data_IF_177330970947
#
_entry.id   IF_177330970947
#
_cell.length_a   1.000
_cell.length_b   1.000
_cell.length_c   1.000
_cell.angle_alpha   90.00
_cell.angle_beta   90.00
_cell.angle_gamma   90.00
#
_symmetry.space_group_name_H-M   'P 1'
#
loop_
_entity.id
_entity.type
_entity.pdbx_description
1 polymer ?
#
# COMPACT_ATOMS: atom_id res chain seq x y z
N UNK A 1 3.90 10.19 -3.23
CA UNK A 1 3.88 9.01 -2.19
C UNK A 1 4.68 7.78 -2.65
N UNK A 2 3.76 6.69 -2.24
CA UNK A 2 4.26 5.74 -3.11
C UNK A 2 5.06 5.72 -4.30
N UNK A 3 4.37 5.76 -5.29
CA UNK A 3 4.73 6.09 -6.62
C UNK A 3 6.11 6.58 -6.27
N UNK A 4 6.02 7.76 -6.12
CA UNK A 4 7.36 8.89 -5.80
C UNK A 4 8.64 8.14 -5.46
N UNK A 5 8.16 7.34 -4.01
CA UNK A 5 9.38 5.94 -3.64
C UNK A 5 10.18 5.01 -4.58
N UNK A 6 8.72 4.35 -5.07
CA UNK A 6 9.35 3.59 -6.06
C UNK A 6 10.19 4.52 -7.82
N UNK A 7 9.71 5.19 -8.16
CA UNK A 7 10.14 5.64 -9.25
C UNK A 7 11.59 6.52 -8.45
N UNK A 8 12.18 6.86 -7.32
CA UNK A 8 13.46 7.24 -6.61
C UNK A 8 14.33 6.33 -6.81
N UNK A 9 13.62 5.04 -5.86
CA UNK A 9 14.13 4.15 -5.85
C UNK A 9 14.36 3.57 -7.19
N UNK A 10 13.86 3.31 -7.96
CA UNK A 10 14.10 2.42 -9.43
C UNK A 10 15.35 3.45 -10.11
N UNK A 11 15.22 4.81 -10.09
CA UNK A 11 16.15 5.82 -10.41
C UNK A 11 17.59 5.47 -9.97
N UNK A 12 17.72 5.39 -8.25
CA UNK A 12 18.86 5.27 -7.55
C UNK A 12 19.47 4.28 -7.83
N UNK A 13 19.08 2.83 -7.80
CA UNK A 13 19.10 1.61 -7.90
C UNK A 13 19.60 1.34 -9.32
N UNK A 14 19.21 1.67 -10.64
CA UNK A 14 19.26 1.10 -12.10
C UNK A 14 17.94 0.16 -12.12
N UNK A 15 17.39 0.18 -11.51
CA UNK A 15 16.02 -1.05 -11.46
C UNK A 15 15.10 -0.71 -12.59
N UNK A 16 13.90 -1.93 -13.42
CA UNK A 16 13.09 -1.47 -13.16
C UNK A 16 12.07 -2.21 -12.44
N UNK A 17 11.33 -1.11 -12.16
CA UNK A 17 10.33 -1.55 -11.24
C UNK A 17 8.91 -1.07 -11.49
N UNK A 18 7.76 -1.93 -11.74
CA UNK A 18 6.44 -1.99 -12.21
C UNK A 18 5.28 -1.50 -10.65
N UNK A 19 4.25 -1.20 -10.52
CA UNK A 19 2.99 -0.67 -9.76
C UNK A 19 2.24 -1.58 -10.33
N UNK A 20 1.89 -2.63 -9.98
CA UNK A 20 0.15 -3.46 -10.12
C UNK A 20 -1.01 -2.21 -9.61
N UNK A 21 -1.47 -1.83 -11.06
CA UNK A 21 -2.68 -0.81 -11.12
C UNK A 21 -4.18 -1.73 -10.80
N UNK A 22 -3.89 -2.99 -11.02
CA UNK A 22 -5.25 -3.85 -10.41
C UNK A 22 -5.46 -4.60 -9.40
N UNK A 23 -4.78 -3.96 -8.72
CA UNK A 23 -4.66 -4.35 -7.56
C UNK A 23 -3.82 -3.01 -6.49
N UNK A 24 -4.97 -2.75 -5.26
CA UNK A 24 -4.80 -1.57 -4.88
C UNK A 24 -5.43 -2.02 -3.33
N UNK A 25 -4.86 -1.06 -2.13
CA UNK A 25 -5.42 -1.50 -0.72
C UNK A 25 -6.78 -0.75 -0.38
N UNK A 26 -7.25 -0.70 0.40
CA UNK A 26 -8.41 -0.94 1.28
C UNK A 26 -8.87 -0.68 2.12
N UNK A 27 -10.42 0.21 2.31
CA UNK A 27 -11.04 0.18 3.53
C UNK A 27 -11.05 -1.19 4.08
N UNK A 28 -11.31 -1.38 5.51
CA UNK A 28 -11.57 -2.68 6.25
C UNK A 28 -12.40 -2.42 7.50
N UNK A 29 -12.96 -3.34 7.70
CA UNK A 29 -14.03 -3.46 8.87
C UNK A 29 -14.89 -4.62 9.11
N UNK A 30 -16.10 -4.47 8.99
CA UNK A 30 -17.17 -5.44 8.91
C UNK A 30 -17.02 -6.60 7.89
N UNK A 31 -16.07 -6.18 7.07
CA UNK A 31 -15.81 -6.81 5.66
C UNK A 31 -14.14 -6.85 5.68
N UNK A 32 -13.20 -7.52 4.71
CA UNK A 32 -11.96 -7.06 4.29
C UNK A 32 -11.55 -6.51 3.10
N UNK A 33 -12.45 -6.50 2.25
CA UNK A 33 -12.32 -5.31 1.36
C UNK A 33 -13.57 -4.15 1.28
N UNK A 34 -13.92 -3.02 1.66
CA UNK A 34 -14.67 -2.24 1.88
C UNK A 34 -13.95 -0.78 0.80
N UNK A 35 -14.94 0.30 0.35
CA UNK A 35 -14.51 1.52 -0.08
C UNK A 35 -13.84 2.30 1.42
N UNK A 36 -12.60 3.24 0.87
CA UNK A 36 -12.08 3.89 -0.36
C UNK A 36 -11.14 2.83 -0.65
N UNK A 37 -10.75 2.86 -1.86
CA UNK A 37 -9.51 2.18 -2.84
C UNK A 37 -8.17 3.09 -2.35
N UNK A 38 -7.41 2.42 -2.11
CA UNK A 38 -6.17 3.25 -1.64
C UNK A 38 -5.20 3.30 -2.96
N UNK A 39 -5.16 3.71 -3.77
CA UNK A 39 -4.36 3.61 -4.39
C UNK A 39 -2.76 3.64 -4.47
N UNK A 40 -1.98 3.00 -5.18
CA UNK A 40 -0.45 3.00 -5.10
C UNK A 40 0.27 3.78 -5.78
N UNK A 41 -0.67 4.30 -6.70
CA UNK A 41 0.09 5.29 -7.76
C UNK A 41 -0.92 6.60 -8.00
N UNK A 42 -0.84 7.60 -9.13
CA UNK A 42 -1.04 8.61 -9.21
C UNK A 42 -2.18 9.43 -9.52
N UNK A 43 -3.34 9.69 -9.48
CA UNK A 43 -4.49 10.09 -10.24
C UNK A 43 -4.83 11.50 -10.22
N UNK A 44 -5.46 12.16 -11.10
CA UNK A 44 -5.80 13.41 -11.10
C UNK A 44 -6.56 13.39 -10.37
N UNK A 45 -7.47 12.40 -9.48
CA UNK A 45 -8.51 13.01 -8.76
C UNK A 45 -8.13 12.79 -7.43
N UNK A 46 -8.54 13.72 -6.49
CA UNK A 46 -8.44 13.39 -4.80
C UNK A 46 -9.87 12.48 -4.35
N UNK A 47 -9.01 11.37 -3.76
CA UNK A 47 -9.38 10.50 -2.56
C UNK A 47 -10.42 10.95 -1.88
N UNK A 48 -11.22 10.16 -1.18
CA UNK A 48 -12.05 10.46 0.01
C UNK A 48 -11.11 10.98 1.20
N UNK A 49 -11.68 12.47 1.99
CA UNK A 49 -11.29 12.51 3.26
C UNK A 49 -10.99 11.84 3.90
N UNK A 50 -9.93 11.87 4.51
CA UNK A 50 -9.75 10.42 5.96
C UNK A 50 -10.34 11.48 7.17
N UNK A 51 -10.87 10.31 7.95
CA UNK A 51 -11.03 10.67 8.88
C UNK A 51 -11.46 9.67 9.93
N UNK A 52 -11.21 9.91 11.65
CA UNK A 52 -11.08 9.37 12.09
C UNK A 52 -11.95 8.11 12.67
N UNK A 53 -12.10 6.85 12.59
CA UNK A 53 -12.59 5.90 12.77
C UNK A 53 -12.45 4.83 11.59
N UNK A 54 -11.79 5.52 10.35
CA UNK A 54 -11.54 4.97 9.13
C UNK A 54 -10.29 3.71 9.17
N UNK A 55 -10.63 3.03 8.57
CA UNK A 55 -9.07 1.68 8.97
C UNK A 55 -8.85 1.19 7.34
N UNK A 56 -7.24 1.18 6.78
CA UNK A 56 -7.55 1.09 5.51
C UNK A 56 -5.57 -0.12 5.70
N UNK A 57 -6.51 -0.69 4.67
CA UNK A 57 -5.25 -1.45 4.20
C UNK A 57 -4.26 -0.45 3.11
N UNK A 58 -3.12 -0.40 3.33
CA UNK A 58 -1.78 -0.11 2.40
C UNK A 58 -0.95 -1.18 2.15
N UNK A 59 -1.39 -1.58 0.96
CA UNK A 59 -0.65 -2.66 0.00
C UNK A 59 -0.23 -2.74 -1.38
N UNK A 60 0.82 -2.05 -1.49
CA UNK A 60 1.84 -1.70 -2.75
C UNK A 60 2.31 -3.47 -3.41
N UNK A 61 2.10 -3.33 -4.33
CA UNK A 61 2.54 -4.72 -4.90
C UNK A 61 3.18 -4.19 -6.54
N UNK A 62 4.61 -4.92 -6.22
CA UNK A 62 5.87 -4.23 -7.67
C UNK A 62 5.94 -5.13 -7.60
N UNK A 63 6.81 -5.24 -9.24
CA UNK A 63 7.46 -6.00 -9.76
C UNK A 63 9.29 -5.69 -10.51
N UNK A 64 9.77 -6.53 -10.27
CA UNK A 64 11.14 -6.05 -10.59
C UNK A 64 11.37 -6.38 -12.67
N UNK A 65 9.93 -5.66 -13.19
CA UNK A 65 9.72 -5.65 -14.45
C UNK A 65 8.74 -4.88 -14.64
N UNK A 66 7.97 -5.57 -15.72
CA UNK A 66 6.87 -5.22 -16.57
C UNK A 66 5.80 -5.37 -15.10
N UNK A 67 4.91 -4.70 -14.94
CA UNK A 67 3.47 -4.73 -14.44
C UNK A 67 2.30 -5.21 -14.61
N UNK A 68 2.51 -5.86 -16.14
CA UNK A 68 1.54 -6.89 -16.58
C UNK A 68 1.43 -8.28 -15.71
N UNK A 69 0.95 -9.04 -15.36
CA UNK A 69 0.22 -9.86 -14.77
C UNK A 69 -0.79 -10.85 -15.59
N UNK A 70 -0.61 -12.03 -14.94
CA UNK A 70 -1.85 -13.09 -15.22
C UNK A 70 -2.50 -13.98 -14.45
N UNK A 71 -3.40 -14.27 -13.88
CA UNK A 71 -3.99 -15.37 -13.17
C UNK A 71 -3.83 -16.70 -13.85
N UNK A 72 -3.39 -17.80 -13.52
CA UNK A 72 -3.27 -18.84 -13.68
C UNK A 72 -4.60 -19.40 -13.35
N UNK A 73 -4.78 -20.84 -14.06
CA UNK A 73 -5.88 -21.40 -14.10
C UNK A 73 -6.53 -22.21 -12.74
N UNK A 74 -6.28 -21.74 -11.73
CA UNK A 74 -6.35 -22.21 -10.65
C UNK A 74 -7.10 -20.89 -9.76
N UNK A 75 -7.33 -19.67 -10.94
CA UNK A 75 -8.55 -18.57 -10.42
C UNK A 75 -7.86 -17.90 -9.39
N UNK A 76 -6.60 -18.10 -8.75
CA UNK A 76 -6.00 -17.39 -7.45
C UNK A 76 -4.48 -16.96 -7.91
N UNK A 77 -3.81 -17.78 -8.44
CA UNK A 77 -2.23 -17.46 -7.88
C UNK A 77 -2.32 -16.43 -9.49
N UNK A 78 -1.79 -15.31 -9.53
CA UNK A 78 -1.42 -14.73 -10.02
C UNK A 78 0.09 -14.54 -10.11
N UNK A 79 0.57 -14.19 -11.68
CA UNK A 79 2.45 -14.12 -12.12
C UNK A 79 2.67 -12.99 -12.67
N UNK A 80 3.51 -12.62 -12.70
CA UNK A 80 4.14 -11.63 -13.94
C UNK A 80 4.31 -12.35 -14.97
N UNK A 81 3.60 -11.92 -16.26
CA UNK A 81 4.11 -11.73 -17.70
C UNK A 81 5.63 -11.85 -17.98
N UNK A 82 6.57 -11.17 -17.53
CA UNK A 82 7.54 -11.65 -17.92
C UNK A 82 8.80 -12.56 -16.97
N UNK A 83 8.25 -13.01 -16.17
CA UNK A 83 8.86 -14.06 -15.38
C UNK A 83 9.98 -13.48 -14.18
N UNK A 84 9.37 -11.77 -14.24
CA UNK A 84 10.06 -11.00 -13.09
C UNK A 84 9.71 -11.09 -11.85
N UNK A 85 10.48 -10.95 -10.40
CA UNK A 85 9.93 -11.14 -9.30
C UNK A 85 8.72 -10.07 -9.08
N UNK A 86 7.85 -10.66 -7.98
CA UNK A 86 6.85 -9.62 -7.34
C UNK A 86 7.03 -9.71 -5.74
N UNK A 87 6.91 -8.44 -5.30
CA UNK A 87 6.78 -8.68 -3.82
C UNK A 87 5.65 -7.54 -3.26
N UNK A 88 4.83 -8.33 -2.61
CA UNK A 88 4.09 -7.17 -1.53
C UNK A 88 4.29 -6.89 -0.02
N UNK A 89 4.11 -5.64 0.10
CA UNK A 89 4.11 -5.27 1.72
C UNK A 89 2.81 -4.45 1.90
N UNK A 90 2.35 -5.04 3.30
CA UNK A 90 0.99 -4.81 3.76
C UNK A 90 1.25 -4.26 4.85
N UNK A 91 0.46 -3.08 5.47
CA UNK A 91 0.13 -2.63 6.68
C UNK A 91 -1.27 -2.08 7.04
N UNK A 92 -1.90 -2.33 7.79
CA UNK A 92 -3.41 -1.84 8.14
C UNK A 92 -3.38 -0.87 9.31
N UNK A 93 -3.94 0.26 8.79
CA UNK A 93 -3.46 1.88 9.37
C UNK A 93 -4.93 2.12 9.92
N UNK A 94 -5.08 1.91 11.06
CA UNK A 94 -6.13 3.62 11.65
C UNK A 94 -5.86 4.67 11.93
N UNK A 95 -6.75 5.13 11.17
CA UNK A 95 -7.17 6.98 11.48
C UNK A 95 -8.16 7.09 12.65
N UNK A 96 -6.76 8.09 13.74
CA UNK A 96 -7.60 8.47 14.80
C UNK A 96 -7.30 9.84 15.26
N UNK A 97 -7.86 10.16 15.80
CA UNK A 97 -8.24 12.26 16.61
C UNK A 97 -6.42 12.02 16.76
N UNK A 98 -6.30 13.19 15.45
CA UNK A 98 -5.20 13.91 15.32
C UNK A 98 -3.50 12.96 15.18
N UNK A 99 -3.77 11.75 14.22
CA UNK A 99 -3.10 10.78 13.67
C UNK A 99 -3.76 9.47 13.09
N UNK A 100 -2.33 8.67 13.28
CA UNK A 100 -2.87 7.29 12.42
C UNK A 100 -2.58 6.46 13.56
N UNK A 101 -2.44 4.96 13.33
CA UNK A 101 -1.92 3.98 14.82
C UNK A 101 -1.91 2.94 13.63
N UNK A 102 -0.51 2.29 13.45
CA UNK A 102 -0.52 1.09 12.47
C UNK A 102 -0.49 -0.19 13.21
N UNK A 103 -1.74 -0.42 12.69
CA UNK A 103 -2.31 -1.97 13.76
C UNK A 103 -1.72 -3.11 13.51
N UNK A 104 -0.61 -3.57 12.24
CA UNK A 104 -0.20 -4.46 11.91
C UNK A 104 1.53 -4.39 12.20
N UNK A 105 1.97 -3.33 13.24
CA UNK A 105 2.97 -3.12 13.43
C UNK A 105 3.28 -3.55 14.97
N UNK A 106 3.80 -3.93 16.02
CA UNK A 106 4.32 -4.19 17.31
C UNK A 106 4.40 -2.72 17.94
N UNK A 107 4.77 -2.01 17.48
CA UNK A 107 5.26 -0.77 18.30
C UNK A 107 3.80 0.27 17.83
N UNK A 108 2.88 -0.05 17.01
CA UNK A 108 1.80 1.09 16.39
C UNK A 108 2.16 1.84 15.46
N UNK A 109 3.92 1.45 14.95
CA UNK A 109 4.36 2.36 14.01
C UNK A 109 5.59 3.36 14.60
N UNK A 110 5.87 3.70 15.27
CA UNK A 110 6.68 4.47 16.31
C UNK A 110 7.89 4.19 15.21
N UNK A 111 8.64 3.03 15.40
CA UNK A 111 10.05 3.16 14.68
C UNK A 111 9.95 3.58 12.81
N UNK A 112 8.94 3.07 12.87
CA UNK A 112 8.93 2.92 11.08
C UNK A 112 8.56 4.51 10.48
N UNK A 113 7.41 5.23 11.72
CA UNK A 113 7.11 7.15 11.14
C UNK A 113 8.49 8.07 12.01
N UNK A 114 9.57 7.29 12.31
CA UNK A 114 9.94 8.47 13.59
C UNK A 114 10.72 9.25 12.57
N UNK A 115 11.13 8.24 11.41
CA UNK A 115 11.98 9.30 10.31
C UNK A 115 11.40 10.32 9.74
N UNK A 116 10.44 10.24 9.48
CA UNK A 116 9.58 11.61 8.85
C UNK A 116 8.92 12.69 10.02
N UNK A 117 9.50 12.50 11.06
CA UNK A 117 8.65 13.30 12.14
C UNK A 117 7.35 13.11 12.47
N UNK A 118 6.76 11.97 12.21
CA UNK A 118 5.57 11.43 13.12
C UNK A 118 5.71 10.50 13.89
N UNK A 119 4.48 11.15 15.09
CA UNK A 119 4.41 10.24 16.13
C UNK A 119 3.09 9.83 16.22
N UNK A 120 2.94 8.42 16.10
CA UNK A 120 1.18 7.77 15.92
C UNK A 120 0.85 7.92 17.12
N UNK A 121 -0.48 7.68 17.47
CA UNK A 121 -1.52 7.82 18.49
C UNK A 121 -2.42 6.77 18.32
N UNK A 122 -2.48 6.18 19.91
CA UNK A 122 -2.71 4.81 20.07
C UNK A 122 -4.52 4.90 19.73
N UNK A 123 -5.22 4.06 19.24
CA UNK A 123 -6.45 3.76 18.55
C UNK A 123 -7.01 3.50 20.69
N UNK A 124 -8.06 4.27 21.18
CA UNK A 124 -8.55 4.63 22.48
C UNK A 124 -10.01 3.62 22.26
#
# INVERSE_FOLDING_TARGET
AVEDVVEATAERDGLRLGILEEYVGHGIGTRMHMAPDVLNYSVRRKGPRLRPGMVLAIEPMLTAGSARVRELDDGWTVVTQDGSRAAQWEHTVAVVPGGVWVLTAPDGGVEGLAPFGIEPRPVR
#
